data_IF_941203837445
#
_entry.id   IF_941203837445
#
_cell.length_a   1.000
_cell.length_b   1.000
_cell.length_c   1.000
_cell.angle_alpha   90.00
_cell.angle_beta   90.00
_cell.angle_gamma   90.00
#
_symmetry.space_group_name_H-M   'P 1'
#
loop_
_entity.id
_entity.type
_entity.pdbx_description
1 polymer ?
#
# COMPACT_ATOMS: atom_id res chain seq x y z
N UNK A 1 -10.36 70.81 17.01
CA UNK A 1 -9.17 70.42 18.25
C UNK A 1 -9.64 69.22 19.08
N UNK A 2 -9.44 68.20 18.65
CA UNK A 2 -9.08 66.93 19.44
C UNK A 2 -10.43 66.37 19.76
N UNK A 3 -10.85 64.88 19.01
CA UNK A 3 -11.80 64.20 19.30
C UNK A 3 -11.39 63.45 20.61
N UNK A 4 -12.47 62.81 21.45
CA UNK A 4 -12.47 62.05 22.66
C UNK A 4 -13.47 60.73 22.21
N UNK A 5 -12.93 59.47 22.88
CA UNK A 5 -13.45 58.48 22.61
C UNK A 5 -13.85 57.50 21.53
N UNK A 6 -13.36 56.34 21.00
CA UNK A 6 -13.59 55.07 22.24
C UNK A 6 -12.72 53.80 21.60
N UNK A 7 -12.03 53.20 22.87
CA UNK A 7 -11.49 52.16 22.60
C UNK A 7 -12.25 51.51 21.70
N UNK A 8 -11.91 50.78 20.67
CA UNK A 8 -12.42 49.41 19.91
C UNK A 8 -11.51 48.31 20.84
N UNK A 9 -11.84 47.36 21.52
CA UNK A 9 -11.03 45.86 21.86
C UNK A 9 -11.50 45.75 20.84
N UNK A 10 -10.70 45.19 19.78
CA UNK A 10 -9.96 44.18 18.67
C UNK A 10 -10.68 42.77 19.61
N UNK A 11 -11.79 42.01 19.55
CA UNK A 11 -12.33 41.48 20.29
C UNK A 11 -11.62 39.95 18.89
N UNK A 12 -10.53 39.16 19.44
CA UNK A 12 -9.92 38.11 18.11
C UNK A 12 -10.93 36.87 18.72
N UNK A 13 -11.73 36.73 17.61
CA UNK A 13 -12.70 36.21 17.53
C UNK A 13 -11.84 34.60 16.93
N UNK A 14 -11.03 34.22 17.85
CA UNK A 14 -10.70 32.89 17.92
C UNK A 14 -11.56 31.61 17.62
N UNK A 15 -12.20 31.62 16.11
CA UNK A 15 -13.16 30.40 15.92
C UNK A 15 -12.37 29.37 15.82
N UNK A 16 -12.35 28.73 16.99
CA UNK A 16 -11.96 27.69 17.46
C UNK A 16 -12.95 26.53 16.14
N UNK A 17 -11.62 26.37 15.36
CA UNK A 17 -12.51 25.35 14.08
C UNK A 17 -12.74 24.13 14.59
N UNK A 18 -13.42 23.54 15.22
CA UNK A 18 -13.37 22.06 15.78
C UNK A 18 -13.06 21.20 14.43
N UNK A 19 -12.55 20.24 14.41
CA UNK A 19 -12.27 19.39 13.57
C UNK A 19 -13.74 19.07 13.27
N UNK A 20 -13.77 19.18 11.59
CA UNK A 20 -15.48 18.93 10.88
C UNK A 20 -15.22 17.24 11.46
N UNK A 21 -16.05 16.71 11.85
CA UNK A 21 -15.72 15.06 12.25
C UNK A 21 -16.48 14.36 11.16
N UNK A 22 -16.42 13.54 10.60
CA UNK A 22 -16.94 12.60 8.98
C UNK A 22 -17.72 11.52 9.87
N UNK A 23 -18.82 11.54 8.90
CA UNK A 23 -20.07 10.94 9.25
C UNK A 23 -20.15 9.18 9.58
N UNK A 24 -20.40 8.19 10.09
CA UNK A 24 -20.57 7.13 10.10
C UNK A 24 -20.54 6.13 8.76
N UNK A 25 -21.52 7.14 7.95
CA UNK A 25 -21.58 6.76 6.75
C UNK A 25 -20.75 6.97 5.35
N UNK A 26 -19.47 8.35 5.81
CA UNK A 26 -18.53 8.59 5.38
C UNK A 26 -17.22 7.23 5.70
N UNK A 27 -17.03 6.96 6.97
CA UNK A 27 -16.41 6.03 7.27
C UNK A 27 -16.45 4.48 6.87
N UNK A 28 -17.91 4.50 6.75
CA UNK A 28 -18.10 3.05 6.24
C UNK A 28 -17.76 2.80 4.54
N UNK A 29 -18.48 4.14 4.27
CA UNK A 29 -17.83 4.56 3.00
C UNK A 29 -16.42 4.06 2.22
N UNK A 30 -15.51 4.68 3.08
CA UNK A 30 -14.05 4.36 2.84
C UNK A 30 -13.68 3.27 2.96
N UNK A 31 -13.84 2.58 4.28
CA UNK A 31 -13.64 1.11 4.59
C UNK A 31 -13.94 -0.21 3.27
N UNK A 32 -15.32 0.20 2.69
CA UNK A 32 -15.70 -0.42 1.52
C UNK A 32 -14.95 0.15 0.65
N UNK A 33 -14.56 1.29 0.06
CA UNK A 33 -13.61 1.08 -0.98
C UNK A 33 -11.96 1.02 -0.97
N UNK A 34 -12.05 1.15 0.37
CA UNK A 34 -10.39 0.55 0.77
C UNK A 34 -10.02 -1.12 0.67
N UNK A 35 -11.23 -2.03 0.80
CA UNK A 35 -11.24 -2.94 1.06
C UNK A 35 -11.29 -3.41 -1.14
N UNK A 36 -12.23 -2.61 -1.74
CA UNK A 36 -12.24 -2.85 -2.78
C UNK A 36 -10.45 -2.72 -3.66
N UNK A 37 -9.93 -1.13 -3.28
CA UNK A 37 -8.74 -1.24 -3.64
C UNK A 37 -7.61 -2.11 -3.20
N UNK A 38 -7.65 -2.67 -2.25
CA UNK A 38 -6.59 -4.12 -1.49
C UNK A 38 -7.12 -4.77 -2.53
N UNK A 39 -8.01 -5.27 -2.87
CA UNK A 39 -8.66 -6.34 -3.38
C UNK A 39 -7.91 -6.37 -5.25
N UNK A 40 -8.30 -4.84 -5.54
CA UNK A 40 -7.14 -5.30 -7.24
C UNK A 40 -5.73 -5.94 -6.88
N UNK A 41 -5.29 -5.68 -5.47
CA UNK A 41 -3.61 -6.54 -5.57
C UNK A 41 -4.02 -8.37 -5.59
N UNK A 42 -5.39 -8.57 -5.40
CA UNK A 42 -5.53 -9.98 -5.41
C UNK A 42 -5.58 -10.53 -6.60
N UNK A 43 -5.47 -11.92 -6.63
CA UNK A 43 -5.42 -13.02 -8.15
C UNK A 43 -6.97 -12.14 -9.44
N UNK A 44 -6.61 -11.80 -10.62
CA UNK A 44 -8.01 -11.63 -11.41
C UNK A 44 -9.10 -12.25 -10.84
N UNK A 45 -8.64 -13.93 -10.96
CA UNK A 45 -9.91 -15.42 -10.36
C UNK A 45 -10.77 -14.41 -9.26
N UNK A 46 -10.15 -14.01 -8.15
CA UNK A 46 -10.77 -13.44 -7.02
C UNK A 46 -11.54 -12.03 -6.92
N UNK A 47 -10.76 -11.55 -7.83
CA UNK A 47 -11.82 -9.93 -8.08
C UNK A 47 -12.75 -10.38 -8.93
N UNK A 48 -13.19 -11.18 -9.83
CA UNK A 48 -13.88 -11.82 -10.61
C UNK A 48 -15.47 -12.55 -10.28
N UNK A 49 -14.53 -13.50 -9.34
CA UNK A 49 -15.26 -14.42 -8.29
C UNK A 49 -16.24 -13.55 -7.62
N UNK A 50 -15.38 -12.77 -6.73
CA UNK A 50 -15.70 -11.99 -5.38
C UNK A 50 -16.64 -12.91 -4.04
N UNK A 51 -15.71 -13.64 -4.12
CA UNK A 51 -16.40 -15.07 -3.21
C UNK A 51 -15.39 -14.07 -1.51
N UNK A 52 -15.69 -13.23 -1.21
CA UNK A 52 -15.00 -12.34 0.13
C UNK A 52 -15.57 -13.09 1.55
N UNK A 53 -15.15 -13.50 2.16
CA UNK A 53 -14.72 -14.39 2.84
C UNK A 53 -15.50 -13.12 4.36
N UNK A 54 -16.50 -13.86 5.58
CA UNK A 54 -17.08 -13.12 6.59
C UNK A 54 -15.85 -12.42 7.56
N UNK A 55 -14.48 -12.44 6.85
CA UNK A 55 -13.21 -11.60 8.01
C UNK A 55 -13.11 -10.86 7.34
N UNK A 56 -13.15 -10.53 6.27
CA UNK A 56 -12.60 -9.63 5.17
C UNK A 56 -13.70 -8.54 4.89
N UNK A 57 -15.44 -9.27 4.87
CA UNK A 57 -16.56 -8.92 4.40
C UNK A 57 -17.58 -8.62 5.60
N UNK A 58 -17.16 -8.75 6.61
CA UNK A 58 -18.14 -9.29 7.57
C UNK A 58 -18.07 -8.77 9.33
N UNK A 59 -17.18 -8.35 9.91
CA UNK A 59 -16.95 -7.45 10.91
C UNK A 59 -17.56 -5.92 10.69
N UNK A 60 -17.12 -5.17 9.90
CA UNK A 60 -17.16 -4.16 9.73
C UNK A 60 -18.14 -3.22 8.56
N UNK A 61 -18.16 -3.97 7.75
CA UNK A 61 -19.20 -3.79 6.38
C UNK A 61 -20.39 -3.65 6.20
N UNK A 62 -21.24 -3.97 7.42
CA UNK A 62 -22.09 -3.89 7.78
C UNK A 62 -23.52 -4.73 6.76
N UNK A 63 -22.47 -5.62 5.62
CA UNK A 63 -22.55 -6.58 4.84
C UNK A 63 -22.93 -6.09 3.41
N UNK A 64 -22.40 -5.02 3.37
CA UNK A 64 -22.18 -3.88 2.04
C UNK A 64 -22.09 -5.07 0.80
N UNK A 65 -21.03 -5.88 1.03
CA UNK A 65 -20.81 -6.82 -0.46
C UNK A 65 -21.88 -7.51 -0.73
N UNK A 66 -23.02 -7.71 0.13
CA UNK A 66 -23.70 -9.13 -0.27
C UNK A 66 -24.54 -8.30 -1.45
N UNK A 67 -24.26 -9.05 -2.63
CA UNK A 67 -24.96 -8.63 -3.88
C UNK A 67 -23.97 -7.31 -4.41
N UNK A 68 -22.76 -7.39 -4.12
CA UNK A 68 -21.64 -7.09 -4.94
C UNK A 68 -21.85 -7.58 -6.17
N UNK A 69 -21.68 -7.28 -7.34
CA UNK A 69 -20.86 -7.72 -8.47
C UNK A 69 -20.05 -7.05 -9.23
N UNK A 70 -18.78 -7.83 -9.39
CA UNK A 70 -17.42 -7.23 -10.43
C UNK A 70 -18.12 -7.65 -12.11
N UNK A 71 -17.83 -6.50 -12.64
CA UNK A 71 -19.15 -6.16 -14.15
C UNK A 71 -18.22 -6.71 -15.01
N UNK A 72 -16.68 -5.96 -14.92
CA UNK A 72 -15.31 -5.99 -15.54
C UNK A 72 -14.25 -5.80 -14.82
N UNK A 73 -13.16 -6.60 -14.86
CA UNK A 73 -12.02 -6.98 -14.29
C UNK A 73 -10.77 -6.90 -15.40
N UNK A 74 -9.98 -6.29 -15.54
CA UNK A 74 -9.19 -6.47 -16.91
C UNK A 74 -7.48 -5.97 -16.04
N UNK A 75 -6.44 -6.47 -16.87
CA UNK A 75 -5.07 -6.12 -16.64
C UNK A 75 -4.50 -5.79 -18.18
N UNK A 76 -4.11 -4.61 -17.83
CA UNK A 76 -3.56 -4.10 -19.17
C UNK A 76 -2.48 -4.22 -18.90
N UNK A 77 -2.03 -5.48 -19.61
CA UNK A 77 -0.03 -5.76 -20.20
C UNK A 77 0.77 -5.19 -20.54
N UNK A 78 1.26 -3.90 -20.41
CA UNK A 78 1.52 -3.25 -21.36
C UNK A 78 3.18 -4.07 -21.42
N UNK A 79 3.36 -4.60 -23.08
CA UNK A 79 4.77 -5.18 -23.69
C UNK A 79 5.49 -3.28 -23.00
N UNK A 80 6.75 -4.15 -22.75
CA UNK A 80 7.60 -3.13 -22.67
C UNK A 80 8.72 -2.66 -23.77
N UNK A 81 7.85 -1.91 -24.02
CA UNK A 81 8.40 -1.26 -25.75
C UNK A 81 8.14 0.10 -25.59
N UNK A 82 7.24 0.72 -24.38
CA UNK A 82 7.82 2.42 -23.90
C UNK A 82 8.90 2.03 -22.78
N UNK A 83 9.55 3.05 -22.71
CA UNK A 83 10.83 3.34 -21.86
C UNK A 83 10.72 3.73 -20.54
N UNK A 84 9.34 3.25 -20.14
CA UNK A 84 8.84 3.52 -18.83
C UNK A 84 8.08 2.71 -17.68
N UNK A 85 8.61 1.70 -18.52
CA UNK A 85 8.54 0.74 -16.93
C UNK A 85 7.18 0.15 -16.37
N UNK A 86 6.16 0.63 -16.93
CA UNK A 86 4.77 0.52 -16.13
C UNK A 86 3.96 -1.32 -16.50
N UNK A 87 4.93 -2.14 -16.13
CA UNK A 87 4.27 -3.15 -16.02
C UNK A 87 3.36 -3.69 -15.05
N UNK A 88 2.20 -4.08 -15.44
CA UNK A 88 1.16 -4.95 -14.51
C UNK A 88 0.10 -3.34 -13.84
N UNK A 89 -0.01 -2.65 -14.71
CA UNK A 89 -2.02 -1.67 -14.55
C UNK A 89 -3.00 -2.62 -14.52
N UNK A 90 -4.00 -2.23 -13.34
CA UNK A 90 -5.49 -2.74 -13.44
C UNK A 90 -6.06 -2.33 -13.17
N UNK A 91 -7.51 -2.26 -13.83
CA UNK A 91 -8.85 -1.68 -13.31
C UNK A 91 -9.86 -2.70 -13.14
N UNK A 92 -10.94 -2.38 -12.42
CA UNK A 92 -12.25 -3.48 -12.37
C UNK A 92 -13.06 -2.33 -12.06
N UNK A 93 -14.73 -2.62 -12.46
CA UNK A 93 -15.80 -2.21 -12.15
C UNK A 93 -16.50 -2.86 -11.52
N UNK A 94 -17.33 -2.60 -10.43
CA UNK A 94 -18.57 -3.33 -9.72
C UNK A 94 -19.15 -2.58 -9.66
N UNK A 95 -20.53 -3.12 -9.30
CA UNK A 95 -22.10 -2.59 -9.03
C UNK A 95 -22.76 -2.48 -7.88
N UNK A 96 -23.39 -2.04 -6.79
CA UNK A 96 -24.03 -2.44 -6.06
C UNK A 96 -25.54 -1.23 -5.41
N UNK A 97 -26.31 -2.24 -5.70
CA UNK A 97 -27.83 -0.71 -5.61
C UNK A 97 -27.60 0.39 -6.00
N UNK A 98 -27.69 -0.26 -8.08
CA UNK A 98 -27.65 1.09 -9.03
C UNK A 98 -26.20 1.95 -8.49
N UNK A 99 -25.22 1.66 -7.59
CA UNK A 99 -23.87 2.67 -7.75
C UNK A 99 -22.70 1.37 -8.10
N UNK A 100 -21.85 2.72 -9.45
CA UNK A 100 -20.81 1.93 -9.76
C UNK A 100 -20.05 2.29 -8.57
N UNK A 101 -19.11 1.39 -8.79
CA UNK A 101 -17.30 1.22 -8.70
C UNK A 101 -16.35 0.78 -9.41
N UNK A 102 -15.56 2.09 -9.88
CA UNK A 102 -14.34 2.19 -10.37
C UNK A 102 -13.07 2.13 -9.66
N UNK A 103 -12.17 0.80 -9.72
CA UNK A 103 -11.14 0.09 -8.63
C UNK A 103 -9.88 0.84 -9.75
N UNK A 104 -8.79 0.85 -9.39
CA UNK A 104 -7.58 1.07 -9.45
C UNK A 104 -6.33 0.56 -8.65
N UNK A 105 -5.59 -0.72 -9.57
CA UNK A 105 -4.54 -1.20 -8.56
C UNK A 105 -3.39 -0.52 -9.08
N UNK A 106 -2.79 -0.02 -7.77
CA UNK A 106 -1.16 0.16 -7.95
C UNK A 106 -0.49 -0.95 -8.23
N UNK A 107 0.87 -0.38 -7.62
CA UNK A 107 2.00 -1.48 -8.24
C UNK A 107 2.12 -2.47 -7.26
N UNK A 108 2.28 -3.42 -8.05
CA UNK A 108 2.42 -4.72 -6.85
C UNK A 108 3.97 -4.91 -5.96
N UNK A 109 4.90 -3.59 -7.16
CA UNK A 109 6.14 -3.64 -6.23
C UNK A 109 6.47 -2.35 -5.93
N UNK A 110 5.37 -1.58 -4.71
CA UNK A 110 6.13 -0.52 -3.86
C UNK A 110 7.14 -0.10 -4.04
N UNK A 111 8.30 -1.02 -3.42
CA UNK A 111 9.63 -0.28 -3.16
C UNK A 111 10.27 0.09 -4.58
N UNK A 112 10.29 -1.00 -5.76
CA UNK A 112 11.06 -1.02 -6.67
C UNK A 112 10.47 0.30 -7.73
N UNK A 113 8.93 1.01 -7.83
CA UNK A 113 8.48 1.52 -8.09
C UNK A 113 8.73 3.18 -7.58
N UNK A 114 9.04 3.09 -6.52
CA UNK A 114 9.40 4.65 -5.79
C UNK A 114 10.97 4.78 -6.23
N UNK A 115 11.40 4.49 -6.21
CA UNK A 115 13.67 4.45 -6.82
C UNK A 115 13.48 4.56 -8.05
N UNK A 116 12.91 3.62 -8.90
CA UNK A 116 12.70 3.80 -10.22
C UNK A 116 11.90 4.48 -11.02
N UNK A 117 11.07 4.51 -10.82
CA UNK A 117 10.18 5.91 -11.45
C UNK A 117 10.53 6.97 -11.81
N UNK A 118 11.37 7.43 -12.06
CA UNK A 118 11.75 8.85 -12.57
C UNK A 118 10.85 9.45 -13.29
N UNK A 119 9.74 9.18 -14.09
CA UNK A 119 8.74 9.36 -14.31
C UNK A 119 8.16 10.27 -13.50
N UNK A 120 7.79 9.68 -12.52
CA UNK A 120 7.00 10.75 -11.48
C UNK A 120 7.13 11.66 -11.04
N UNK A 121 8.52 12.27 -11.20
CA UNK A 121 8.86 13.49 -11.23
C UNK A 121 8.94 14.32 -12.20
N UNK A 122 8.95 14.11 -13.38
CA UNK A 122 8.61 14.70 -14.36
C UNK A 122 7.33 15.04 -14.83
N UNK A 123 6.96 16.62 -14.97
CA UNK A 123 6.00 17.25 -15.54
C UNK A 123 5.21 16.72 -16.58
N UNK A 124 4.37 17.10 -17.11
CA UNK A 124 3.57 17.01 -18.63
C UNK A 124 2.41 17.67 -18.17
N UNK A 125 2.11 17.73 -19.21
CA UNK A 125 0.42 19.60 -19.59
C UNK A 125 -0.60 18.50 -19.29
N UNK A 126 -1.44 18.92 -18.63
CA UNK A 126 -2.66 17.91 -18.39
C UNK A 126 -3.87 17.94 -19.34
N UNK A 127 -3.98 19.08 -19.74
CA UNK A 127 -5.29 19.87 -20.74
C UNK A 127 -4.58 20.93 -21.35
N UNK A 128 -4.98 21.34 -22.52
CA UNK A 128 -4.19 22.65 -23.59
C UNK A 128 -5.86 23.26 -23.06
N UNK A 129 -6.87 23.09 -22.18
CA UNK A 129 -8.03 23.54 -22.05
C UNK A 129 -7.95 24.73 -20.56
N UNK A 130 -7.00 23.93 -19.85
CA UNK A 130 -6.83 24.44 -18.52
C UNK A 130 -4.93 24.86 -18.39
N UNK A 131 -4.69 25.83 -18.77
CA UNK A 131 -3.41 26.50 -18.83
C UNK A 131 -2.51 26.23 -17.67
N UNK A 132 -1.20 25.83 -18.18
CA UNK A 132 -0.24 25.56 -17.14
C UNK A 132 -0.66 24.51 -16.21
N UNK A 133 -1.21 23.77 -16.29
CA UNK A 133 -2.07 22.51 -15.38
C UNK A 133 -0.78 21.41 -15.70
N UNK A 134 -0.33 20.98 -14.89
CA UNK A 134 0.74 19.96 -14.71
C UNK A 134 0.55 18.84 -14.47
N UNK A 135 0.92 17.16 -14.46
CA UNK A 135 0.74 16.32 -13.65
C UNK A 135 1.89 15.47 -13.59
N UNK A 136 2.04 14.42 -13.32
CA UNK A 136 3.01 13.73 -13.49
C UNK A 136 3.05 12.36 -14.79
N UNK A 137 4.08 12.69 -15.25
CA UNK A 137 4.48 12.37 -16.50
C UNK A 137 4.17 11.08 -16.74
N UNK A 138 4.05 9.88 -15.83
CA UNK A 138 4.11 8.29 -15.15
C UNK A 138 2.66 8.03 -14.78
N UNK A 139 1.85 9.06 -14.09
CA UNK A 139 0.55 8.83 -13.51
C UNK A 139 -0.22 8.90 -15.37
N UNK A 140 -0.12 10.31 -15.70
CA UNK A 140 -0.62 11.04 -17.02
C UNK A 140 -0.88 9.35 -18.14
N UNK A 141 0.30 9.11 -18.41
CA UNK A 141 0.36 7.89 -19.08
C UNK A 141 -0.03 6.86 -18.48
N UNK A 142 -0.24 6.13 -17.69
CA UNK A 142 -1.31 5.52 -16.87
C UNK A 142 -2.48 5.72 -17.06
N UNK A 143 -2.94 6.78 -16.85
CA UNK A 143 -4.36 7.40 -16.98
C UNK A 143 -4.32 6.30 -18.32
N UNK A 144 -3.83 7.90 -19.28
CA UNK A 144 -4.09 7.36 -20.61
C UNK A 144 -3.94 6.17 -21.44
N UNK A 145 -3.26 4.82 -21.01
CA UNK A 145 -3.38 4.18 -21.14
C UNK A 145 -4.58 2.89 -20.64
N UNK A 146 -5.11 3.58 -19.54
CA UNK A 146 -6.21 2.68 -19.18
C UNK A 146 -7.63 3.68 -19.83
N UNK A 147 -7.37 4.65 -20.29
CA UNK A 147 -8.69 5.57 -20.68
C UNK A 147 -9.47 5.19 -21.03
N UNK A 148 -9.17 4.43 -22.47
CA UNK A 148 -9.91 3.43 -23.65
C UNK A 148 -10.74 2.47 -23.06
N UNK A 149 -10.22 1.77 -22.10
CA UNK A 149 -11.01 0.42 -21.93
C UNK A 149 -11.72 0.97 -20.34
N UNK A 150 -11.15 1.73 -20.05
CA UNK A 150 -12.36 2.61 -18.41
C UNK A 150 -13.61 2.97 -19.56
N UNK A 151 -13.13 3.94 -20.32
CA UNK A 151 -14.44 4.43 -21.08
C UNK A 151 -15.31 3.60 -21.70
N UNK A 152 -14.62 2.57 -22.42
CA UNK A 152 -15.48 1.86 -22.62
C UNK A 152 -16.18 0.89 -21.55
N UNK A 153 -15.89 0.23 -20.41
CA UNK A 153 -16.61 -0.17 -19.29
C UNK A 153 -17.80 0.16 -19.27
N UNK A 154 -17.48 1.56 -18.47
CA UNK A 154 -18.32 2.74 -18.04
C UNK A 154 -19.37 3.02 -19.22
N UNK A 155 -19.43 3.04 -20.57
CA UNK A 155 -19.89 3.39 -21.05
C UNK A 155 -20.90 2.37 -21.73
N UNK A 156 -20.61 0.77 -21.71
CA UNK A 156 -21.86 0.00 -21.87
C UNK A 156 -22.61 -0.18 -20.23
N UNK A 157 -22.20 0.25 -19.40
CA UNK A 157 -22.67 0.10 -18.01
C UNK A 157 -23.84 1.33 -17.99
N UNK A 158 -23.48 1.95 -18.13
CA UNK A 158 -24.11 3.71 -18.38
C UNK A 158 -25.34 3.51 -18.89
N UNK A 159 -24.89 3.04 -20.20
CA UNK A 159 -26.23 3.06 -21.05
C UNK A 159 -27.20 2.14 -21.10
N UNK A 160 -26.89 0.80 -20.19
CA UNK A 160 -27.79 -0.45 -19.81
C UNK A 160 -28.65 0.01 -18.09
N UNK A 161 -27.95 0.63 -17.43
CA UNK A 161 -28.51 0.85 -16.09
C UNK A 161 -29.20 2.16 -15.76
N UNK A 162 -28.66 3.17 -16.27
CA UNK A 162 -28.70 4.63 -15.95
C UNK A 162 -29.69 5.45 -16.79
N UNK A 163 -30.72 4.82 -17.51
CA UNK A 163 -31.19 5.59 -18.09
C UNK A 163 -32.27 5.95 -17.70
N UNK A 164 -32.73 6.05 -16.78
CA UNK A 164 -33.60 5.98 -15.64
C UNK A 164 -33.49 6.92 -13.97
N UNK A 165 -32.93 6.71 -13.62
CA UNK A 165 -31.71 7.01 -12.78
C UNK A 165 -30.44 7.68 -12.40
N UNK A 166 -29.74 8.98 -12.29
CA UNK A 166 -28.62 9.38 -11.87
C UNK A 166 -27.65 7.77 -11.14
N UNK A 167 -26.94 7.42 -11.72
CA UNK A 167 -26.06 6.65 -11.33
C UNK A 167 -24.73 6.97 -10.39
N UNK A 168 -24.56 6.66 -9.10
CA UNK A 168 -23.24 7.38 -8.58
C UNK A 168 -22.53 6.47 -8.65
N UNK A 169 -21.21 7.37 -9.81
CA UNK A 169 -19.77 6.37 -9.75
C UNK A 169 -18.79 6.83 -8.66
N UNK A 170 -18.27 5.80 -7.67
CA UNK A 170 -17.28 6.19 -6.70
C UNK A 170 -16.39 5.24 -7.54
N UNK A 171 -15.01 6.34 -7.15
CA UNK A 171 -13.77 5.78 -7.86
C UNK A 171 -12.73 5.85 -6.72
N UNK A 172 -11.99 4.50 -6.33
CA UNK A 172 -10.82 4.35 -5.35
C UNK A 172 -9.59 3.57 -5.87
N UNK A 173 -8.54 4.25 -5.11
CA UNK A 173 -7.83 3.07 -5.69
C UNK A 173 -6.47 3.42 -4.48
N UNK A 174 -5.31 2.85 -4.43
CA UNK A 174 -4.21 2.56 -3.02
C UNK A 174 -2.84 2.92 -4.02
N UNK A 175 -2.35 3.73 -3.32
CA UNK A 175 -0.72 4.12 -3.78
C UNK A 175 -0.56 4.10 -5.28
N UNK A 176 -0.31 3.98 -6.12
CA UNK A 176 -0.13 4.00 -7.84
C UNK A 176 -1.87 4.47 -8.45
N UNK A 177 -2.65 3.16 -7.83
CA UNK A 177 -3.85 3.47 -8.07
C UNK A 177 -4.47 4.67 -7.43
N UNK A 178 -4.31 5.75 -6.37
CA UNK A 178 -4.91 6.45 -6.40
C UNK A 178 -4.46 7.69 -6.82
N UNK A 179 -3.27 7.43 -7.33
CA UNK A 179 -3.02 8.43 -8.56
C UNK A 179 -3.50 8.56 -9.31
N UNK A 180 -3.65 7.20 -10.25
CA UNK A 180 -4.52 7.30 -11.27
C UNK A 180 -5.88 8.12 -11.51
N UNK A 181 -6.55 7.41 -10.00
CA UNK A 181 -8.31 7.78 -9.11
C UNK A 181 -7.69 9.36 -9.20
N UNK A 182 -7.31 10.25 -8.77
CA UNK A 182 -6.92 11.45 -9.05
C UNK A 182 -6.53 11.79 -10.34
N UNK A 183 -6.00 11.40 -11.31
CA UNK A 183 -6.04 12.11 -12.81
C UNK A 183 -7.22 11.89 -13.37
N UNK A 184 -8.53 11.33 -13.16
CA UNK A 184 -9.90 11.45 -13.30
C UNK A 184 -10.82 12.50 -13.40
N UNK A 185 -11.14 13.25 -14.76
CA UNK A 185 -11.64 14.54 -14.49
C UNK A 185 -13.33 14.30 -14.60
N UNK A 186 -13.75 13.50 -14.67
CA UNK A 186 -15.19 13.58 -14.38
C UNK A 186 -16.00 14.40 -13.66
N UNK A 187 -17.03 14.27 -14.38
CA UNK A 187 -18.36 15.16 -13.05
C UNK A 187 -18.98 14.17 -12.27
N UNK A 188 -19.36 14.59 -11.32
CA UNK A 188 -20.30 13.93 -10.63
C UNK A 188 -20.02 12.48 -9.61
N UNK A 189 -18.64 12.38 -9.64
CA UNK A 189 -17.93 10.97 -8.82
C UNK A 189 -17.73 11.86 -7.44
N UNK A 190 -17.36 10.36 -6.66
CA UNK A 190 -16.66 10.48 -5.40
C UNK A 190 -15.11 9.53 -5.29
N UNK A 191 -14.70 10.27 -4.94
CA UNK A 191 -13.25 9.61 -5.03
C UNK A 191 -12.44 9.67 -3.39
N UNK A 192 -12.32 7.87 -3.36
CA UNK A 192 -11.55 7.69 -2.10
C UNK A 192 -10.24 6.97 -2.27
N UNK A 193 -9.03 7.52 -1.60
CA UNK A 193 -8.19 7.50 -2.33
C UNK A 193 -6.97 7.07 -0.81
N UNK A 194 -6.29 6.09 -0.82
CA UNK A 194 -5.45 5.79 0.23
C UNK A 194 -4.15 5.65 -0.17
N UNK A 195 -2.73 6.53 0.56
CA UNK A 195 -1.89 6.29 0.52
C UNK A 195 -1.34 6.89 -1.11
N UNK A 196 -2.38 8.08 -1.27
CA UNK A 196 -2.12 8.39 -2.79
C UNK A 196 -0.62 9.33 -2.99
N UNK A 197 0.02 9.12 -3.96
CA UNK A 197 1.17 10.42 -4.04
C UNK A 197 0.37 11.89 -4.71
N UNK A 198 1.40 12.88 -4.50
CA UNK A 198 0.81 13.62 -5.28
C UNK A 198 1.19 13.74 -6.86
N UNK A 199 -0.01 14.44 -7.44
CA UNK A 199 -0.55 14.26 -9.26
C UNK A 199 0.11 15.28 -9.90
N UNK A 200 -0.18 16.32 -9.49
CA UNK A 200 -0.12 17.85 -10.08
C UNK A 200 0.23 19.21 -9.67
N UNK A 201 0.32 19.68 -10.34
CA UNK A 201 0.21 21.25 -9.53
C UNK A 201 -0.35 21.67 -9.06
N UNK A 202 -0.55 23.21 -8.46
CA UNK A 202 -1.59 24.35 -8.03
C UNK A 202 -2.60 24.05 -9.06
N UNK A 203 -2.52 24.47 -10.07
CA UNK A 203 -3.34 24.89 -11.10
C UNK A 203 -4.49 23.40 -11.77
N UNK A 204 -3.33 22.33 -11.40
CA UNK A 204 -4.11 20.86 -11.56
C UNK A 204 -5.01 20.89 -10.45
N UNK A 205 -4.34 21.00 -9.38
CA UNK A 205 -5.16 20.71 -8.17
C UNK A 205 -6.66 21.51 -8.10
N UNK A 206 -6.49 22.83 -8.01
CA UNK A 206 -7.75 23.96 -8.61
C UNK A 206 -8.77 23.48 -9.38
N UNK A 207 -8.20 22.70 -10.80
CA UNK A 207 -8.81 22.06 -11.72
C UNK A 207 -9.63 21.32 -10.95
N UNK A 208 -9.55 19.83 -10.73
CA UNK A 208 -9.67 18.80 -9.95
C UNK A 208 -10.92 18.80 -8.80
N UNK A 209 -10.40 19.65 -8.22
CA UNK A 209 -11.34 20.46 -6.93
C UNK A 209 -12.42 20.57 -7.59
N UNK A 210 -12.69 21.71 -8.51
CA UNK A 210 -13.37 22.49 -8.93
C UNK A 210 -14.63 21.19 -9.76
N UNK A 211 -14.20 20.41 -10.19
CA UNK A 211 -15.33 19.02 -11.19
C UNK A 211 -15.26 17.93 -10.14
N UNK A 212 -14.29 17.61 -9.48
CA UNK A 212 -14.39 16.43 -8.02
C UNK A 212 -14.47 17.17 -6.51
N UNK A 213 -15.27 17.61 -6.20
CA UNK A 213 -15.06 18.23 -4.92
C UNK A 213 -15.43 17.10 -3.64
N UNK A 214 -15.75 15.83 -3.84
CA UNK A 214 -16.12 14.91 -2.99
C UNK A 214 -15.10 13.75 -3.63
N UNK A 215 -13.56 14.07 -3.12
CA UNK A 215 -12.42 13.63 -3.00
C UNK A 215 -11.81 13.32 -1.42
N UNK A 216 -11.91 12.41 -1.06
CA UNK A 216 -11.05 12.10 0.16
C UNK A 216 -9.77 11.38 -0.13
N UNK A 217 -8.71 11.78 0.59
CA UNK A 217 -7.39 11.35 0.67
C UNK A 217 -7.14 10.71 2.24
N UNK A 218 -6.83 9.23 2.33
CA UNK A 218 -6.84 8.58 3.40
C UNK A 218 -5.44 8.61 3.72
N UNK A 219 -4.88 9.31 4.88
CA UNK A 219 -3.24 8.40 4.94
C UNK A 219 -3.24 8.26 6.25
N UNK A 220 -2.09 6.94 6.16
CA UNK A 220 -1.81 6.71 7.37
C UNK A 220 -0.57 6.38 8.40
N UNK A 221 -1.02 7.54 9.45
CA UNK A 221 0.08 7.54 9.91
C UNK A 221 1.63 8.11 8.97
N UNK A 222 2.90 7.43 9.14
CA UNK A 222 3.94 7.85 8.88
C UNK A 222 3.89 7.49 7.51
N UNK A 223 3.29 7.22 6.72
CA UNK A 223 3.14 6.86 5.20
C UNK A 223 4.24 7.66 4.28
N UNK A 224 4.98 7.53 3.57
CA UNK A 224 5.91 8.44 2.94
C UNK A 224 5.31 8.51 1.26
N UNK A 225 4.71 7.75 0.84
CA UNK A 225 3.92 8.07 -0.73
C UNK A 225 3.43 9.04 -1.07
N UNK A 226 2.75 9.52 0.27
CA UNK A 226 1.84 11.02 -0.23
C UNK A 226 2.46 12.20 0.06
N UNK A 227 4.02 11.83 0.88
CA UNK A 227 4.75 13.28 0.55
C UNK A 227 5.96 13.16 -0.85
N UNK A 228 5.61 12.29 -1.82
CA UNK A 228 6.00 12.46 -3.38
C UNK A 228 4.81 12.64 -4.42
N UNK A 229 5.63 13.00 -5.32
CA UNK A 229 6.58 13.77 -5.71
C UNK A 229 6.57 14.86 -5.08
N UNK A 230 8.32 15.61 -4.18
CA UNK A 230 8.06 16.69 -3.38
C UNK A 230 7.26 17.79 -3.72
N UNK A 231 7.17 18.49 -2.72
CA UNK A 231 6.64 19.95 -2.57
C UNK A 231 7.47 20.69 -2.57
N UNK A 232 7.20 22.04 -3.53
CA UNK A 232 8.45 22.97 -3.62
C UNK A 232 8.73 23.91 -4.34
N UNK A 233 8.96 25.13 -4.53
CA UNK A 233 9.14 26.46 -5.64
C UNK A 233 10.98 26.17 -6.89
N UNK A 234 11.61 24.85 -6.30
CA UNK A 234 12.73 25.11 -7.09
C UNK A 234 12.56 24.02 -8.52
N UNK A 235 11.65 22.86 -8.67
CA UNK A 235 11.90 22.53 -9.93
C UNK A 235 10.89 21.42 -10.33
N UNK A 236 9.69 21.34 -9.36
CA UNK A 236 8.14 20.63 -9.22
C UNK A 236 7.41 21.16 -8.70
N UNK A 237 5.74 21.36 -8.94
CA UNK A 237 5.06 22.33 -8.03
C UNK A 237 3.97 21.63 -7.85
N UNK A 238 4.32 20.34 -7.06
CA UNK A 238 3.39 19.18 -6.96
C UNK A 238 2.37 19.31 -5.34
N UNK A 239 1.14 19.57 -5.57
CA UNK A 239 0.34 20.05 -4.74
C UNK A 239 -0.87 18.37 -4.98
N UNK A 240 -1.19 18.21 -3.30
CA UNK A 240 -2.30 17.42 -3.56
C UNK A 240 -3.78 17.98 -3.60
N UNK A 241 -4.48 17.15 -4.28
CA UNK A 241 -6.08 17.47 -4.51
C UNK A 241 -7.06 17.26 -3.23
N UNK A 242 -7.73 18.22 -2.78
CA UNK A 242 -9.10 18.14 -1.80
C UNK A 242 -8.79 17.72 -0.36
N UNK A 243 -9.00 17.20 0.48
CA UNK A 243 -9.14 17.03 1.95
C UNK A 243 -8.07 15.98 1.88
N UNK A 244 -7.77 16.21 2.99
CA UNK A 244 -7.14 14.83 3.82
C UNK A 244 -7.52 14.52 5.11
N UNK A 245 -7.51 12.96 5.50
CA UNK A 245 -8.48 12.56 6.18
C UNK A 245 -6.75 11.34 6.74
N UNK A 246 -6.11 11.97 7.79
CA UNK A 246 -4.75 11.67 8.47
C UNK A 246 -5.19 10.85 9.93
N UNK A 247 -4.68 9.08 9.48
CA UNK A 247 -4.81 8.84 10.78
C UNK A 247 -3.52 8.91 11.54
N UNK A 248 -3.23 9.18 12.39
CA UNK A 248 -2.54 9.57 13.35
C UNK A 248 -2.35 8.47 14.59
N UNK A 249 -2.32 7.54 14.28
CA UNK A 249 -1.95 6.26 15.10
C UNK A 249 -1.29 4.86 14.23
N UNK A 250 -0.68 4.02 14.39
CA UNK A 250 -0.74 2.73 14.39
C UNK A 250 -1.83 1.89 14.61
N UNK A 251 -2.48 1.47 13.60
CA UNK A 251 -3.58 0.13 13.91
C UNK A 251 -3.07 -1.56 13.66
N UNK A 252 -3.50 -1.96 14.71
CA UNK A 252 -2.84 -3.03 14.52
C UNK A 252 -4.00 -3.83 13.25
N UNK A 253 -3.37 -4.96 12.85
CA UNK A 253 -4.66 -5.77 12.25
C UNK A 253 -5.62 -6.54 12.58
N UNK A 254 -6.73 -6.27 11.48
CA UNK A 254 -7.91 -6.65 12.45
C UNK A 254 -8.45 -5.73 13.53
N UNK A 255 -7.80 -4.66 13.89
CA UNK A 255 -8.30 -3.52 14.81
C UNK A 255 -8.97 -2.04 14.77
N UNK A 256 -9.32 -1.93 13.43
CA UNK A 256 -9.86 -0.51 13.43
C UNK A 256 -11.40 -0.98 13.23
N UNK A 257 -11.83 0.00 14.26
CA UNK A 257 -13.91 0.16 14.39
C UNK A 257 -14.40 1.22 13.05
N UNK A 258 -15.37 0.94 12.89
CA UNK A 258 -15.95 1.62 12.25
C UNK A 258 -17.06 2.28 12.60
N UNK A 259 -17.27 3.46 12.99
CA UNK A 259 -16.41 4.35 12.74
C UNK A 259 -15.37 4.20 13.88
N UNK A 260 -14.49 4.98 13.65
CA UNK A 260 -12.77 5.21 14.42
C UNK A 260 -13.56 5.68 15.61
N UNK A 261 -12.45 5.74 16.28
CA UNK A 261 -12.40 6.99 17.95
C UNK A 261 -12.00 8.17 16.91
N UNK A 262 -12.88 9.18 17.69
CA UNK A 262 -12.03 10.72 17.28
C UNK A 262 -11.23 10.58 17.66
N UNK A 263 -10.55 10.12 18.48
CA UNK A 263 -9.07 10.36 19.14
C UNK A 263 -7.91 9.80 18.19
N UNK A 264 -8.07 9.17 16.82
CA UNK A 264 -7.24 8.42 16.06
C UNK A 264 -7.05 9.15 14.37
N UNK A 265 -7.79 9.99 14.60
CA UNK A 265 -7.67 10.69 13.23
C UNK A 265 -7.95 12.25 13.08
N UNK A 266 -7.67 13.33 12.39
CA UNK A 266 -7.41 14.57 12.08
C UNK A 266 -8.43 14.68 10.63
N UNK A 267 -8.95 15.55 10.40
CA UNK A 267 -9.29 15.97 8.90
C UNK A 267 -8.80 17.25 8.89
N UNK A 268 -7.75 17.50 7.56
CA UNK A 268 -7.57 18.58 7.25
C UNK A 268 -7.84 19.20 6.07
N UNK A 269 -9.21 19.89 5.73
CA UNK A 269 -9.81 20.50 4.72
C UNK A 269 -8.43 21.23 3.43
N UNK A 270 -7.61 21.98 4.16
CA UNK A 270 -6.76 22.12 3.20
C UNK A 270 -5.33 21.09 2.88
N UNK A 271 -5.13 21.89 1.53
CA UNK A 271 -4.50 20.86 0.84
C UNK A 271 -2.71 21.08 1.66
N UNK A 272 -1.87 20.28 1.62
CA UNK A 272 -0.48 20.52 2.47
C UNK A 272 -0.59 20.97 3.68
N UNK A 273 -1.75 20.74 4.51
CA UNK A 273 -1.72 21.07 5.72
C UNK A 273 -0.36 20.77 6.93
N UNK A 274 0.76 21.68 7.75
CA UNK A 274 1.73 21.27 8.16
C UNK A 274 1.09 20.88 9.34
N UNK A 275 -0.03 20.89 9.69
CA UNK A 275 -0.79 20.23 11.05
C UNK A 275 -1.26 18.55 10.73
N UNK A 276 -1.06 17.95 9.09
CA UNK A 276 -1.57 16.48 8.53
C UNK A 276 -0.31 15.94 9.01
N UNK A 277 -0.49 15.20 7.96
CA UNK A 277 0.75 14.12 7.68
C UNK A 277 1.72 15.28 7.48
N UNK A 278 1.73 16.45 7.02
CA UNK A 278 2.53 17.26 6.63
C UNK A 278 3.64 17.27 7.01
N UNK A 279 3.48 17.20 8.69
CA UNK A 279 4.07 17.57 9.72
C UNK A 279 5.10 16.41 10.14
N UNK A 280 5.10 15.40 9.27
CA UNK A 280 5.98 14.31 8.81
C UNK A 280 6.48 14.15 7.44
N UNK A 281 6.67 15.70 7.00
CA UNK A 281 7.72 15.61 5.81
C UNK A 281 8.86 15.55 5.42
N UNK A 282 9.76 15.12 4.33
CA UNK A 282 10.80 14.56 4.41
C UNK A 282 12.01 15.94 4.67
N UNK A 283 11.37 17.15 4.12
CA UNK A 283 11.50 18.68 4.00
C UNK A 283 11.98 19.40 5.01
N UNK A 284 10.66 19.40 6.18
CA UNK A 284 10.73 19.94 7.68
C UNK A 284 11.97 19.43 8.40
N UNK A 285 12.57 18.57 8.25
CA UNK A 285 13.20 18.43 9.43
C UNK A 285 12.54 17.55 10.68
N UNK A 286 11.27 17.32 10.25
CA UNK A 286 10.30 16.18 10.83
C UNK A 286 10.73 14.98 11.45
N UNK A 287 10.91 15.24 13.05
CA UNK A 287 11.79 13.87 13.70
C UNK A 287 11.08 12.51 13.37
N UNK A 288 9.92 12.15 12.28
CA UNK A 288 8.62 11.29 12.18
C UNK A 288 9.79 10.15 11.74
N UNK A 289 11.22 10.30 10.53
CA UNK A 289 11.57 9.54 10.14
C UNK A 289 13.10 9.27 10.97
N UNK A 290 12.93 9.21 12.07
CA UNK A 290 13.86 8.75 13.06
C UNK A 290 13.88 7.55 13.48
N UNK A 291 13.17 6.88 13.53
CA UNK A 291 12.86 5.40 12.98
C UNK A 291 12.75 4.09 12.12
N UNK A 292 12.69 5.17 10.81
CA UNK A 292 12.27 3.77 9.48
C UNK A 292 13.57 3.69 9.28
N UNK A 293 13.42 1.88 9.45
CA UNK A 293 14.30 0.89 8.80
C UNK A 293 13.55 0.25 7.74
N UNK A 294 11.87 1.26 7.67
CA UNK A 294 10.82 0.37 7.12
C UNK A 294 9.90 1.38 6.32
N UNK A 295 10.15 2.51 5.65
CA UNK A 295 9.70 3.64 5.31
C UNK A 295 8.10 3.24 4.30
N UNK A 296 8.24 2.32 3.72
CA UNK A 296 6.88 1.50 3.32
C UNK A 296 5.78 0.47 4.19
N UNK A 297 6.32 0.44 5.28
CA UNK A 297 5.43 -0.27 6.74
C UNK A 297 3.87 0.41 6.87
N UNK A 298 3.43 1.62 6.97
CA UNK A 298 2.71 2.42 6.82
C UNK A 298 1.83 2.51 5.86
N UNK A 299 2.80 2.92 4.39
CA UNK A 299 1.83 2.61 3.10
C UNK A 299 1.02 1.13 3.40
N UNK A 300 1.69 0.09 3.54
CA UNK A 300 0.68 -1.27 3.07
C UNK A 300 -0.37 -1.43 3.83
N UNK A 301 -0.10 -0.36 5.24
CA UNK A 301 -1.52 -0.79 6.58
C UNK A 301 -2.41 0.50 6.39
N UNK A 302 -3.75 -0.08 6.20
CA UNK A 302 -4.58 1.15 6.23
C UNK A 302 -5.95 0.31 6.89
N UNK A 303 -6.73 0.85 7.78
CA UNK A 303 -8.03 0.44 8.32
C UNK A 303 -7.84 -0.94 8.82
N UNK A 304 -6.24 -1.08 9.57
CA UNK A 304 -6.31 -2.81 10.03
C UNK A 304 -5.93 -3.39 9.26
N UNK A 305 -5.85 -3.30 7.94
CA UNK A 305 -5.31 -4.61 6.70
C UNK A 305 -4.01 -4.17 6.60
N UNK A 306 -3.37 -5.02 6.26
CA UNK A 306 -2.24 -5.27 5.99
C UNK A 306 -2.28 -6.19 4.25
N UNK A 307 -1.76 -4.70 3.14
CA UNK A 307 -1.64 -5.36 1.81
C UNK A 307 -1.18 -6.50 1.77
N UNK A 308 0.18 -6.78 2.10
CA UNK A 308 0.67 -7.94 1.82
C UNK A 308 0.11 -9.18 2.48
N UNK A 309 -0.79 -9.53 3.25
CA UNK A 309 -1.62 -10.70 4.08
C UNK A 309 -2.77 -10.17 3.48
N UNK A 310 -3.61 -9.41 2.74
CA UNK A 310 -4.83 -8.98 2.63
C UNK A 310 -5.47 -10.33 1.44
N UNK A 311 -5.08 -10.61 0.55
CA UNK A 311 -5.28 -11.52 -0.33
C UNK A 311 -5.47 -13.07 0.39
N UNK A 312 -4.19 -13.55 1.06
CA UNK A 312 -4.50 -14.65 1.97
C UNK A 312 -5.89 -14.98 2.61
N UNK A 313 -6.51 -14.16 3.48
CA UNK A 313 -7.70 -14.25 3.72
C UNK A 313 -8.52 -13.92 3.20
N UNK A 314 -8.29 -13.68 1.84
CA UNK A 314 -10.04 -13.37 0.80
C UNK A 314 -10.46 -15.29 0.53
N UNK A 315 -9.53 -16.08 0.17
CA UNK A 315 -10.23 -17.23 -0.08
C UNK A 315 -10.00 -18.72 1.14
N UNK A 316 -9.74 -18.06 2.08
CA UNK A 316 -9.72 -18.79 3.75
C UNK A 316 -10.74 -18.74 3.87
N UNK A 317 -11.67 -20.27 3.22
CA UNK A 317 -12.75 -21.06 4.06
C UNK A 317 -12.42 -20.91 5.61
N UNK A 318 -13.16 -20.53 6.71
CA UNK A 318 -13.36 -20.50 7.93
C UNK A 318 -13.47 -22.59 8.19
N UNK A 319 -12.24 -23.22 8.17
CA UNK A 319 -12.53 -24.60 8.13
C UNK A 319 -12.31 -24.48 9.85
N UNK A 320 -13.72 -24.60 10.66
CA UNK A 320 -13.73 -25.07 11.75
C UNK A 320 -12.66 -26.40 11.66
N UNK A 321 -11.90 -26.30 13.17
CA UNK A 321 -10.86 -27.44 12.86
C UNK A 321 -11.18 -28.45 13.66
N UNK A 322 -11.68 -29.88 12.71
CA UNK A 322 -11.78 -31.28 13.97
C UNK A 322 -10.17 -31.19 14.35
N UNK A 323 -10.22 -32.10 14.92
CA UNK A 323 -8.53 -31.89 16.11
C UNK A 323 -7.87 -32.77 15.34
N UNK A 324 -6.99 -32.76 13.83
CA UNK A 324 -5.62 -33.39 13.74
C UNK A 324 -4.79 -32.86 14.25
N UNK A 325 -3.62 -33.75 15.03
CA UNK A 325 -2.58 -33.73 15.50
C UNK A 325 -1.96 -32.10 14.71
N UNK A 326 -1.92 -30.98 15.34
CA UNK A 326 -1.28 -29.66 14.68
C UNK A 326 0.08 -30.35 14.72
N UNK A 327 1.28 -30.25 13.28
CA UNK A 327 2.88 -30.66 13.21
C UNK A 327 3.47 -29.12 14.28
N UNK A 328 3.95 -29.93 15.20
CA UNK A 328 5.27 -28.99 16.47
C UNK A 328 5.57 -27.94 14.98
N UNK A 329 5.22 -26.86 15.67
CA UNK A 329 5.28 -25.55 14.50
C UNK A 329 7.29 -25.76 14.87
N UNK A 330 8.31 -25.83 15.69
CA UNK A 330 9.31 -25.93 15.95
C UNK A 330 10.14 -27.05 14.77
N UNK A 331 8.75 -28.28 14.03
CA UNK A 331 9.59 -28.90 13.38
C UNK A 331 9.84 -28.49 11.98
N UNK A 332 8.94 -27.22 11.26
CA UNK A 332 9.62 -26.92 10.22
C UNK A 332 10.34 -25.05 10.53
N UNK A 333 10.74 -25.02 9.58
CA UNK A 333 10.60 -25.28 7.81
C UNK A 333 12.11 -25.76 8.11
N UNK A 334 11.75 -27.43 7.09
CA UNK A 334 12.82 -27.97 6.81
C UNK A 334 14.08 -27.71 5.97
N UNK A 335 15.48 -27.80 6.63
CA UNK A 335 16.22 -27.44 5.66
C UNK A 335 17.10 -28.54 4.81
N UNK A 336 17.33 -28.50 3.77
CA UNK A 336 18.19 -29.30 3.11
C UNK A 336 19.14 -28.21 2.28
N UNK A 337 20.58 -28.99 2.74
CA UNK A 337 21.51 -28.27 1.70
C UNK A 337 22.41 -29.06 1.17
N UNK A 338 23.31 -28.29 -0.27
CA UNK A 338 24.52 -29.33 -0.38
C UNK A 338 25.84 -28.01 -0.98
N UNK A 339 26.54 -28.45 -0.62
CA UNK A 339 27.94 -28.08 -0.66
C UNK A 339 28.53 -28.07 -2.27
N UNK A 340 28.36 -26.13 -2.82
CA UNK A 340 28.40 -26.62 -4.42
C UNK A 340 29.92 -26.09 -4.34
N UNK A 341 30.95 -25.54 -3.90
CA UNK A 341 32.12 -25.67 -3.65
C UNK A 341 32.96 -25.24 -2.48
N UNK A 342 34.18 -26.03 -2.15
CA UNK A 342 35.09 -26.06 -1.77
C UNK A 342 36.73 -25.46 -2.27
N UNK A 343 37.42 -24.41 -1.23
CA UNK A 343 38.63 -23.94 -1.43
C UNK A 343 39.42 -23.91 -0.74
N UNK A 344 40.49 -24.44 -0.89
CA UNK A 344 41.75 -25.34 0.10
C UNK A 344 43.22 -24.91 -0.19
N UNK A 345 43.94 -23.84 0.31
CA UNK A 345 44.66 -22.87 -0.07
C UNK A 345 46.46 -23.87 0.71
N UNK A 346 46.24 -25.47 0.64
CA UNK A 346 47.45 -25.95 0.71
C UNK A 346 48.11 -26.21 2.10
N UNK A 347 47.18 -25.42 3.47
CA UNK A 347 47.06 -25.53 4.71
C UNK A 347 45.75 -25.67 5.64
N UNK A 348 44.62 -25.93 4.90
CA UNK A 348 43.71 -26.48 5.23
C UNK A 348 42.41 -25.56 3.94
N UNK A 349 41.23 -26.72 4.55
CA UNK A 349 40.05 -26.06 3.43
C UNK A 349 39.95 -24.18 4.17
N UNK A 350 40.10 -23.48 3.76
CA UNK A 350 39.62 -21.97 3.73
C UNK A 350 38.39 -21.37 3.19
N UNK A 351 37.65 -21.97 2.45
CA UNK A 351 35.92 -21.55 2.50
C UNK A 351 35.13 -22.66 2.02
N UNK A 352 34.14 -22.98 2.30
CA UNK A 352 33.12 -23.42 2.05
C UNK A 352 32.13 -22.84 1.47
N UNK A 353 31.53 -22.82 0.12
CA UNK A 353 29.96 -22.58 0.07
C UNK A 353 29.17 -23.50 -0.13
N UNK A 354 27.79 -23.08 0.38
CA UNK A 354 26.61 -23.80 0.31
C UNK A 354 25.66 -23.62 0.15
N UNK A 355 25.01 -24.44 -1.04
CA UNK A 355 23.28 -23.25 -1.31
C UNK A 355 22.41 -23.99 -0.50
N UNK A 356 21.34 -24.09 0.08
CA UNK A 356 20.35 -24.65 0.94
C UNK A 356 19.30 -24.06 0.50
N UNK A 357 17.95 -25.18 0.90
CA UNK A 357 16.47 -24.36 0.47
C UNK A 357 15.61 -25.03 1.87
N UNK A 358 15.09 -23.80 2.50
CA UNK A 358 13.94 -23.13 3.35
C UNK A 358 12.88 -24.02 2.59
N UNK A 359 12.17 -25.50 3.33
CA UNK A 359 10.60 -25.95 3.06
C UNK A 359 10.06 -25.74 4.21
N UNK A 360 8.88 -25.12 3.91
CA UNK A 360 7.88 -25.07 4.89
C UNK A 360 6.13 -25.67 3.78
N UNK A 361 6.38 -27.46 4.35
CA UNK A 361 5.46 -28.12 4.10
C UNK A 361 4.60 -28.61 5.08
N UNK A 362 4.59 -27.55 6.28
CA UNK A 362 3.22 -27.40 7.29
C UNK A 362 2.13 -27.21 6.66
N UNK A 363 1.10 -27.18 7.60
CA UNK A 363 0.04 -26.77 7.18
C UNK A 363 -0.46 -25.19 7.45
N UNK A 364 0.88 -24.43 8.42
CA UNK A 364 0.62 -23.15 8.76
C UNK A 364 1.67 -22.42 8.20
N UNK A 365 1.50 -20.98 8.19
CA UNK A 365 2.60 -19.99 8.03
C UNK A 365 3.75 -20.05 9.18
N UNK A 366 4.68 -19.77 8.70
CA UNK A 366 6.22 -19.78 9.68
C UNK A 366 6.55 -18.20 10.12
N UNK A 367 6.22 -17.56 11.27
CA UNK A 367 6.43 -16.26 11.20
C UNK A 367 7.92 -16.00 11.84
N UNK A 368 8.84 -15.45 11.35
CA UNK A 368 10.09 -14.63 11.91
C UNK A 368 10.98 -16.14 12.69
N UNK A 369 10.92 -16.88 11.53
CA UNK A 369 11.73 -18.06 12.03
C UNK A 369 13.13 -17.65 12.65
N UNK A 370 13.62 -18.50 13.75
CA UNK A 370 15.00 -17.84 13.82
C UNK A 370 15.64 -19.27 14.18
N UNK A 371 17.19 -19.44 13.11
CA UNK A 371 17.44 -20.32 14.02
C UNK A 371 19.12 -20.11 13.90
N UNK A 372 19.72 -21.05 15.45
CA UNK A 372 20.96 -21.13 15.67
C UNK A 372 22.11 -22.30 14.36
N UNK A 373 23.00 -21.71 14.80
CA UNK A 373 23.94 -22.94 13.85
C UNK A 373 25.00 -23.76 14.64
N UNK A 374 25.28 -24.78 14.63
CA UNK A 374 26.33 -25.93 15.17
C UNK A 374 27.10 -26.43 14.43
N UNK A 375 28.08 -25.84 14.00
CA UNK A 375 29.27 -24.83 14.79
C UNK A 375 28.41 -23.08 14.87
N UNK A 376 28.79 -22.35 15.52
CA UNK A 376 28.06 -21.26 15.76
C UNK A 376 29.38 -19.99 14.81
N UNK A 377 29.37 -20.31 13.73
CA UNK A 377 30.45 -19.48 13.16
C UNK A 377 29.69 -18.09 12.15
N UNK A 378 30.23 -17.23 12.18
CA UNK A 378 29.11 -15.98 11.07
C UNK A 378 30.14 -16.15 9.77
N UNK A 379 29.24 -15.97 8.82
CA UNK A 379 29.38 -16.43 7.84
C UNK A 379 30.21 -15.49 6.89
N UNK A 380 30.95 -15.41 6.06
CA UNK A 380 31.51 -14.56 5.39
C UNK A 380 31.15 -13.69 4.22
N UNK A 381 29.68 -14.39 3.49
CA UNK A 381 29.03 -14.35 2.75
C UNK A 381 27.82 -14.88 2.87
N UNK A 382 26.61 -14.61 2.42
CA UNK A 382 25.29 -14.63 2.69
C UNK A 382 24.13 -14.27 1.68
N UNK A 383 23.43 -14.99 1.60
CA UNK A 383 22.18 -14.50 0.56
C UNK A 383 20.86 -15.41 0.98
N UNK A 384 19.89 -14.57 0.91
CA UNK A 384 18.49 -15.37 1.13
C UNK A 384 18.16 -15.08 2.56
N UNK A 385 19.27 -15.10 3.43
CA UNK A 385 18.93 -15.04 4.42
C UNK A 385 19.86 -13.82 5.02
N UNK A 386 19.77 -13.67 6.57
CA UNK A 386 20.86 -12.20 7.46
C UNK A 386 21.34 -13.11 8.68
N UNK A 387 22.07 -12.37 9.55
CA UNK A 387 22.81 -13.08 10.79
C UNK A 387 23.00 -11.82 11.56
N UNK A 388 22.10 -12.17 12.73
CA UNK A 388 22.09 -10.96 13.83
C UNK A 388 23.33 -11.54 15.41
N UNK A 389 23.98 -10.88 16.00
CA UNK A 389 24.28 -11.68 16.85
C UNK A 389 23.94 -11.02 18.66
N UNK A 390 23.28 -12.06 19.07
CA UNK A 390 22.73 -11.71 20.30
C UNK A 390 23.62 -12.55 21.37
N UNK A 391 24.47 -11.99 22.69
CA UNK A 391 25.34 -12.59 23.80
C UNK A 391 25.90 -13.67 23.08
N UNK A 392 26.57 -13.26 21.99
CA UNK A 392 27.77 -14.18 21.41
C UNK A 392 26.75 -15.68 20.06
N UNK A 393 25.57 -15.48 20.08
CA UNK A 393 24.91 -16.42 19.48
C UNK A 393 24.16 -15.90 18.30
N UNK A 394 24.84 -16.72 17.19
CA UNK A 394 24.43 -16.35 15.88
C UNK A 394 22.95 -16.70 15.44
N UNK A 395 22.41 -15.57 15.63
CA UNK A 395 20.72 -15.88 14.78
C UNK A 395 20.93 -15.40 13.57
N UNK A 396 20.24 -16.67 12.73
CA UNK A 396 19.86 -16.51 11.33
C UNK A 396 18.45 -16.14 11.23
N UNK A 397 17.69 -15.46 10.09
CA UNK A 397 16.72 -14.61 10.26
C UNK A 397 16.66 -15.09 8.11
N UNK A 398 15.47 -15.32 7.55
CA UNK A 398 15.00 -15.43 6.47
C UNK A 398 15.26 -13.97 5.55
N UNK A 399 15.27 -13.70 4.49
CA UNK A 399 16.17 -12.01 4.16
C UNK A 399 16.01 -12.77 2.75
N UNK A 400 15.52 -13.20 1.81
CA UNK A 400 15.38 -13.04 0.44
C UNK A 400 15.36 -11.75 -0.39
N UNK A 401 16.93 -11.42 -1.14
CA UNK A 401 17.02 -10.10 -2.33
C UNK A 401 17.34 -9.22 -0.91
N UNK A 402 17.74 -10.02 0.37
CA UNK A 402 18.08 -8.53 1.18
C UNK A 402 16.93 -7.30 1.88
N UNK A 403 15.35 -7.91 1.53
CA UNK A 403 14.55 -7.57 2.34
C UNK A 403 14.22 -8.75 3.55
N UNK A 404 13.58 -8.18 4.63
CA UNK A 404 13.07 -8.76 5.92
C UNK A 404 11.60 -9.49 5.06
N UNK A 405 11.85 -10.60 5.10
CA UNK A 405 10.80 -11.95 5.17
C UNK A 405 10.69 -12.42 6.33
N UNK A 406 9.31 -11.85 7.02
CA UNK A 406 8.91 -11.69 8.60
C UNK A 406 8.48 -13.36 8.29
N UNK A 407 7.80 -13.99 7.32
CA UNK A 407 6.89 -15.36 7.07
C UNK A 407 7.21 -16.08 5.92
N UNK A 408 6.98 -17.51 6.19
CA UNK A 408 7.45 -18.39 5.23
C UNK A 408 6.22 -19.17 4.93
N UNK A 409 5.14 -18.70 4.03
CA UNK A 409 3.86 -18.92 3.75
C UNK A 409 3.62 -21.08 4.05
N UNK A 410 2.68 -21.63 4.21
CA UNK A 410 2.83 -23.16 4.30
C UNK A 410 2.75 -23.21 2.97
N UNK A 411 3.86 -24.76 2.49
CA UNK A 411 3.73 -25.08 1.13
C UNK A 411 4.70 -24.23 0.26
N UNK A 412 5.42 -23.80 0.75
CA UNK A 412 6.37 -23.24 -0.22
C UNK A 412 8.09 -23.14 0.62
N UNK A 413 8.55 -22.51 -0.71
CA UNK A 413 10.17 -22.61 -0.05
C UNK A 413 10.98 -21.53 -0.13
N UNK A 414 12.29 -21.54 0.19
CA UNK A 414 12.86 -20.19 -0.07
C UNK A 414 14.61 -20.84 -0.09
N UNK A 415 15.39 -20.22 -1.29
CA UNK A 415 16.41 -20.41 -1.33
C UNK A 415 17.78 -19.77 -0.85
N UNK A 416 18.75 -19.87 -0.36
CA UNK A 416 19.58 -19.23 0.32
C UNK A 416 21.01 -19.99 -0.02
N UNK A 417 22.31 -18.88 0.30
CA UNK A 417 23.16 -19.55 0.45
C UNK A 417 24.23 -18.95 1.31
N UNK A 418 25.27 -19.72 1.67
CA UNK A 418 26.25 -18.93 2.31
C UNK A 418 27.69 -19.65 2.32
N UNK A 419 29.02 -18.63 2.91
CA UNK A 419 30.11 -19.17 2.50
C UNK A 419 30.94 -18.50 4.41
N UNK A 420 31.52 -19.98 4.60
CA UNK A 420 32.13 -19.55 5.82
C UNK A 420 33.49 -20.32 5.47
N UNK A 421 34.32 -19.88 6.63
CA UNK A 421 35.79 -19.87 6.98
C UNK A 421 36.01 -21.75 7.91
N UNK A 422 35.31 -22.76 7.24
CA UNK A 422 35.48 -23.97 7.76
C UNK A 422 35.14 -24.98 6.68
N UNK A 423 35.83 -26.55 7.23
CA UNK A 423 35.67 -27.78 6.48
C UNK A 423 34.10 -28.33 6.51
N UNK A 424 33.56 -27.65 7.39
CA UNK A 424 32.26 -28.09 7.96
C UNK A 424 30.64 -27.52 7.83
N UNK A 425 29.79 -28.23 7.59
CA UNK A 425 28.56 -27.59 7.13
C UNK A 425 28.06 -27.47 8.13
N UNK A 426 27.22 -26.31 8.20
CA UNK A 426 26.49 -25.27 9.60
C UNK A 426 24.82 -26.63 9.60
N UNK A 427 24.86 -27.08 11.14
CA UNK A 427 24.00 -27.89 11.10
C UNK A 427 22.92 -26.89 11.80
N UNK A 428 21.73 -26.07 11.29
CA UNK A 428 20.53 -24.98 11.46
C UNK A 428 19.78 -25.84 12.49
N UNK A 429 19.30 -25.54 13.72
CA UNK A 429 18.11 -25.72 14.77
C UNK A 429 17.45 -24.58 14.62
N UNK A 430 16.05 -24.59 14.64
CA UNK A 430 15.31 -23.64 15.10
C UNK A 430 14.71 -23.60 16.63
N UNK A 431 14.89 -22.22 16.98
CA UNK A 431 15.05 -21.76 18.17
C UNK A 431 13.67 -20.90 18.67
N UNK A 432 12.83 -20.18 17.56
CA UNK A 432 11.78 -19.62 17.05
C UNK A 432 10.86 -19.76 15.85
#
# INVERSE_FOLDING_TARGET
MFNLKSSLIILCAIVAIGQSQLTPAVWSNAYNTLIMSYTAYCPLTTIQNWNCNSYICNPNTGNFFQGFQVLNAQVNSIQETTSTGWADILHYVAVKDNNYYLTFRGSNNTYNWYYDALSIFIEADYSINVPNSKVSLGFFDAWNDLQPAVINSLYLLLNTDCSSNPCNLQISGHSLGGAIANTYPGLHVTVNTYGSPRVGNAEFANYYDSRVPNTLRFVNFEDVIPHVPFEGDFFTHYQHVNEEVWVDVTVAEGQFTVPPSNSIYKVCPTTEDPSCSDSCSFFEGSYCYLDTWQPFLYHQRYFGFNLETFCNHWDSVIVTPEPTQTPNPLAYPIITQTITSQWNNGQGVNYTTVVGRLNNNSTQDIVDPVFVTTPNILPIGIFGMKTTTVNGTINWRISPAGSYATTMLHNSFIDFSYTINSNQMLSFTRIK
#
